data_IF_300683713280
#
_entry.id   IF_300683713280
#
_cell.length_a   1.000
_cell.length_b   1.000
_cell.length_c   1.000
_cell.angle_alpha   90.00
_cell.angle_beta   90.00
_cell.angle_gamma   90.00
#
_symmetry.space_group_name_H-M   'P 1'
#
loop_
_entity.id
_entity.type
_entity.pdbx_description
1 polymer ?
#
# COMPACT_ATOMS: atom_id res chain seq x y z
N UNK A 1 -15.75 19.37 6.24
CA UNK A 1 -15.16 19.40 4.88
C UNK A 1 -14.71 18.31 3.85
N UNK A 2 -14.98 18.49 2.95
CA UNK A 2 -14.47 17.65 1.68
C UNK A 2 -13.78 18.28 0.79
N UNK A 3 -12.30 17.43 0.37
CA UNK A 3 -11.53 17.89 -0.36
C UNK A 3 -10.93 16.98 -1.29
N UNK A 4 -10.47 17.40 -2.59
CA UNK A 4 -9.57 16.35 -3.34
C UNK A 4 -8.42 16.76 -3.92
N UNK A 5 -7.71 15.78 -4.49
CA UNK A 5 -6.73 16.30 -5.23
C UNK A 5 -6.54 16.25 -6.42
N UNK A 6 -5.80 17.29 -7.21
CA UNK A 6 -5.88 17.44 -8.67
C UNK A 6 -4.46 16.77 -9.41
N UNK A 7 -4.33 17.00 -10.59
CA UNK A 7 -3.04 15.65 -11.49
C UNK A 7 -1.92 16.92 -11.12
N UNK A 8 -1.83 17.87 -10.20
CA UNK A 8 -0.41 18.52 -9.65
C UNK A 8 -0.47 18.09 -8.18
N UNK A 9 -1.19 17.24 -7.60
CA UNK A 9 -0.91 16.93 -6.09
C UNK A 9 -1.33 17.91 -5.17
N UNK A 10 -2.23 18.78 -5.47
CA UNK A 10 -2.42 19.85 -5.44
C UNK A 10 -3.75 19.65 -3.66
N UNK A 11 -4.08 20.10 -3.27
CA UNK A 11 -5.18 19.74 -2.31
C UNK A 11 -6.66 21.06 -2.80
N UNK A 12 -7.63 20.82 -2.92
CA UNK A 12 -8.58 21.36 -3.54
C UNK A 12 -9.51 21.08 -3.04
N UNK A 13 -10.32 22.50 -2.44
CA UNK A 13 -11.71 22.58 -1.16
C UNK A 13 -12.38 23.76 -2.47
N UNK A 14 -13.54 23.76 -2.04
CA UNK A 14 -14.46 24.77 -2.35
C UNK A 14 -14.33 26.05 -1.48
N UNK A 15 -14.01 26.94 -1.47
CA UNK A 15 -14.35 28.63 -0.74
C UNK A 15 -15.31 28.21 0.53
N UNK A 16 -16.65 27.89 -0.29
CA UNK A 16 -17.68 27.69 0.68
C UNK A 16 -17.50 27.10 1.79
N UNK A 17 -16.58 25.80 1.97
CA UNK A 17 -16.54 24.93 3.25
C UNK A 17 -15.53 25.31 3.83
N UNK A 18 -14.43 26.45 3.23
CA UNK A 18 -13.34 26.88 4.36
C UNK A 18 -14.29 28.14 4.75
N UNK A 19 -15.33 28.59 4.75
CA UNK A 19 -16.24 29.64 5.19
C UNK A 19 -16.55 29.65 6.50
N UNK A 20 -17.23 27.72 6.64
CA UNK A 20 -17.85 27.27 7.60
C UNK A 20 -16.84 26.93 8.65
N UNK A 21 -15.84 26.77 8.46
CA UNK A 21 -14.60 26.54 9.64
C UNK A 21 -14.90 27.53 10.35
N UNK A 22 -13.73 27.16 12.06
CA UNK A 22 -13.56 28.05 12.89
C UNK A 22 -12.61 29.04 12.48
N UNK A 23 -12.33 30.65 12.71
CA UNK A 23 -11.66 31.29 12.20
C UNK A 23 -9.81 31.31 12.20
N UNK A 24 -9.65 30.16 13.40
CA UNK A 24 -8.31 29.98 13.23
C UNK A 24 -7.78 28.92 12.29
N UNK A 25 -9.10 28.00 11.51
CA UNK A 25 -8.31 27.16 10.65
C UNK A 25 -8.60 27.94 8.95
N UNK A 26 -9.61 29.20 9.28
CA UNK A 26 -9.74 29.86 7.81
C UNK A 26 -8.22 30.35 7.66
N UNK A 27 -7.58 31.04 8.99
CA UNK A 27 -6.54 31.49 8.81
C UNK A 27 -5.11 30.54 8.08
N UNK A 28 -5.20 29.53 8.50
CA UNK A 28 -4.02 28.22 7.96
C UNK A 28 -4.87 28.21 6.22
N UNK A 29 -5.37 27.94 6.03
CA UNK A 29 -6.28 27.29 4.70
C UNK A 29 -5.67 29.11 3.94
N UNK A 30 -6.16 29.95 4.81
CA UNK A 30 -5.51 31.19 3.52
C UNK A 30 -3.89 31.32 3.87
N UNK A 31 -3.25 30.97 4.38
CA UNK A 31 -1.90 30.84 4.64
C UNK A 31 -1.40 30.09 3.62
N UNK A 32 -2.00 29.18 3.37
CA UNK A 32 -1.22 28.32 2.34
C UNK A 32 -2.04 28.43 0.98
N UNK A 33 -2.92 29.23 0.60
CA UNK A 33 -3.63 29.27 -0.53
C UNK A 33 -2.82 29.75 -1.67
N UNK A 34 -2.81 29.04 -2.73
CA UNK A 34 -2.55 29.15 -3.94
C UNK A 34 -2.96 29.08 -5.58
N UNK A 35 -2.68 30.17 -6.70
CA UNK A 35 -3.41 30.23 -7.25
C UNK A 35 -3.66 29.07 -7.71
N UNK A 36 -4.71 29.30 -8.39
CA UNK A 36 -5.81 27.72 -9.35
C UNK A 36 -4.95 27.32 -10.16
N UNK A 37 -4.11 26.83 -9.67
CA UNK A 37 -2.64 25.88 -11.30
C UNK A 37 -2.96 24.20 -11.33
N UNK A 38 -3.20 23.80 -11.84
CA UNK A 38 -3.33 22.00 -12.33
C UNK A 38 -4.91 22.00 -12.62
N UNK A 39 -6.06 22.84 -12.71
CA UNK A 39 -6.88 22.55 -12.96
C UNK A 39 -7.84 21.96 -11.66
N UNK A 40 -9.24 21.71 -11.57
CA UNK A 40 -10.22 21.54 -10.38
C UNK A 40 -9.30 19.82 -10.04
N UNK A 41 -9.54 19.39 -9.15
CA UNK A 41 -9.46 17.89 -8.64
C UNK A 41 -11.00 17.13 -9.66
N UNK A 42 -11.01 16.30 -10.36
CA UNK A 42 -11.86 15.66 -11.66
C UNK A 42 -12.99 14.62 -9.99
N UNK A 43 -12.19 14.18 -9.39
CA UNK A 43 -13.24 13.88 -8.13
C UNK A 43 -13.64 14.48 -7.37
N UNK A 44 -13.15 15.41 -6.68
CA UNK A 44 -14.08 16.28 -5.90
C UNK A 44 -15.16 17.04 -6.78
N UNK A 45 -14.90 17.31 -8.41
CA UNK A 45 -15.84 18.02 -9.35
C UNK A 45 -17.46 16.92 -9.45
N UNK A 46 -17.00 15.85 -9.54
CA UNK A 46 -17.23 15.02 -10.31
C UNK A 46 -18.61 14.93 -8.40
N UNK A 47 -18.15 14.64 -7.45
CA UNK A 47 -18.90 14.44 -6.36
C UNK A 47 -19.72 15.55 -6.06
N UNK A 48 -19.55 17.04 -6.05
CA UNK A 48 -19.73 18.09 -5.67
C UNK A 48 -20.67 18.78 -6.55
N UNK A 49 -20.38 18.96 -7.53
CA UNK A 49 -20.65 19.38 -9.17
C UNK A 49 -21.52 18.74 -9.70
N UNK A 50 -21.04 17.49 -9.99
CA UNK A 50 -22.26 16.33 -11.18
C UNK A 50 -22.83 15.59 -10.81
N UNK A 51 -23.03 15.69 -9.19
CA UNK A 51 -23.50 14.32 -8.43
C UNK A 51 -23.58 12.94 -9.23
N UNK A 52 -22.22 12.58 -9.35
CA UNK A 52 -21.31 11.78 -9.89
C UNK A 52 -19.99 11.32 -8.93
N UNK A 53 -20.61 10.87 -8.08
CA UNK A 53 -19.40 10.37 -6.36
C UNK A 53 -18.62 9.06 -7.03
N UNK A 54 -17.29 9.04 -7.47
CA UNK A 54 -16.89 8.12 -7.70
C UNK A 54 -17.22 7.17 -7.23
N UNK A 55 -17.57 5.54 -7.54
CA UNK A 55 -17.25 4.39 -6.85
C UNK A 55 -16.24 4.12 -6.80
N UNK A 56 -14.70 4.38 -6.70
CA UNK A 56 -13.77 4.08 -5.86
C UNK A 56 -13.50 3.79 -4.00
N UNK A 57 -12.50 3.38 -4.10
CA UNK A 57 -12.40 3.43 -2.47
C UNK A 57 -10.97 3.29 -2.05
N UNK A 58 -10.40 4.36 -1.48
CA UNK A 58 -9.23 5.01 -0.57
C UNK A 58 -8.39 3.81 -1.01
N UNK A 59 -6.93 3.35 -0.87
CA UNK A 59 -6.35 2.07 -0.83
C UNK A 59 -6.07 2.31 0.71
N UNK A 60 -5.57 3.38 1.39
CA UNK A 60 -5.52 3.75 2.83
C UNK A 60 -6.82 2.55 3.61
N UNK A 61 -8.08 2.61 2.92
CA UNK A 61 -9.28 2.08 3.64
C UNK A 61 -9.43 0.63 3.16
N UNK A 62 -8.62 0.19 2.27
CA UNK A 62 -8.44 -1.26 1.56
C UNK A 62 -7.22 -2.20 2.34
N UNK A 63 -6.21 -1.06 2.47
CA UNK A 63 -5.08 -2.24 3.02
C UNK A 63 -5.70 -2.84 4.42
N UNK A 64 -5.88 -2.29 5.33
CA UNK A 64 -6.83 -2.60 6.56
C UNK A 64 -7.62 -3.46 6.52
N UNK A 65 -8.39 -3.48 5.32
CA UNK A 65 -8.88 -4.70 5.05
C UNK A 65 -8.50 -5.63 4.43
N UNK A 66 -7.61 -5.64 3.57
CA UNK A 66 -6.93 -6.62 3.23
C UNK A 66 -6.15 -7.43 3.72
N UNK A 67 -5.51 -6.79 4.81
CA UNK A 67 -4.44 -7.43 5.69
C UNK A 67 -5.61 -8.37 6.85
N UNK A 68 -6.58 -7.73 7.00
CA UNK A 68 -7.64 -8.40 7.92
C UNK A 68 -8.11 -9.59 7.49
N UNK A 69 -8.47 -9.64 6.10
CA UNK A 69 -8.69 -10.72 5.39
C UNK A 69 -8.12 -11.78 4.61
N UNK A 70 -6.61 -11.14 4.45
CA UNK A 70 -5.24 -12.36 4.08
C UNK A 70 -5.12 -13.40 5.68
N UNK A 71 -5.05 -12.72 6.69
CA UNK A 71 -5.19 -13.58 8.10
C UNK A 71 -6.10 -14.33 7.79
N UNK A 72 -7.54 -14.01 7.86
CA UNK A 72 -9.13 -14.63 8.15
C UNK A 72 -8.99 -15.55 7.05
N UNK A 73 -8.33 -15.31 5.92
CA UNK A 73 -8.81 -16.51 4.88
C UNK A 73 -7.46 -17.61 5.06
N UNK A 74 -6.14 -17.11 5.08
CA UNK A 74 -5.34 -17.97 5.89
C UNK A 74 -5.85 -18.77 7.23
N UNK A 75 -6.20 -18.28 7.92
CA UNK A 75 -6.92 -19.10 9.11
C UNK A 75 -7.77 -20.16 8.38
N UNK A 76 -8.85 -19.78 7.82
CA UNK A 76 -9.83 -20.00 7.41
C UNK A 76 -9.53 -21.84 6.36
N UNK A 77 -8.51 -21.51 5.71
CA UNK A 77 -7.77 -22.71 4.50
C UNK A 77 -6.60 -22.72 4.99
N UNK A 78 -5.95 -22.63 5.94
CA UNK A 78 -4.41 -23.41 6.16
C UNK A 78 -4.24 -23.27 7.41
N UNK A 79 -5.35 -22.79 8.53
CA UNK A 79 -4.99 -23.02 9.90
C UNK A 79 -3.73 -22.09 10.34
N UNK A 80 -3.42 -21.03 9.72
CA UNK A 80 -2.20 -20.37 10.02
C UNK A 80 -2.42 -19.27 10.41
N UNK A 81 -1.96 -17.84 10.74
CA UNK A 81 -1.74 -16.38 10.69
C UNK A 81 -0.75 -16.35 9.71
N UNK A 82 -0.64 -15.54 8.48
CA UNK A 82 0.11 -14.99 7.66
C UNK A 82 1.48 -13.93 8.15
N UNK A 83 0.32 -12.67 8.80
CA UNK A 83 0.96 -12.11 9.25
C UNK A 83 0.92 -11.73 10.83
N UNK A 84 1.32 -11.81 11.67
CA UNK A 84 1.49 -11.73 13.32
C UNK A 84 0.68 -10.99 13.63
N UNK A 85 -0.03 -11.30 14.61
CA UNK A 85 -1.23 -9.95 15.46
C UNK A 85 0.16 -9.38 16.46
N UNK A 86 0.18 -7.53 16.67
CA UNK A 86 0.92 -7.20 17.45
C UNK A 86 -0.06 -5.87 17.20
N UNK A 87 0.52 -5.20 18.70
CA UNK A 87 -0.22 -3.85 18.91
C UNK A 87 -0.43 -2.74 18.19
N UNK A 88 1.30 -2.77 17.52
CA UNK A 88 1.59 -1.36 16.75
C UNK A 88 1.04 -1.41 15.62
N UNK A 89 0.40 -2.67 15.23
CA UNK A 89 -0.35 -2.82 13.67
C UNK A 89 -1.67 -1.35 13.73
N UNK A 90 -2.31 -1.37 14.43
CA UNK A 90 -3.21 -0.11 14.35
C UNK A 90 -2.53 1.27 14.15
N UNK A 91 -1.66 1.53 14.89
CA UNK A 91 -0.87 2.33 15.36
C UNK A 91 -0.21 2.74 13.35
N UNK A 92 0.34 2.10 12.67
CA UNK A 92 1.19 1.81 11.82
C UNK A 92 -0.17 2.06 10.74
N UNK A 93 -1.09 1.48 11.06
CA UNK A 93 -2.42 1.84 9.78
C UNK A 93 -2.75 3.46 9.79
N UNK A 94 -2.55 3.88 10.62
CA UNK A 94 -3.27 5.12 10.88
C UNK A 94 -2.19 6.25 10.06
N UNK A 95 -0.85 5.74 10.49
CA UNK A 95 0.14 6.60 9.55
C UNK A 95 0.67 6.28 8.32
N UNK A 96 -0.18 5.39 7.79
CA UNK A 96 0.08 4.87 6.45
C UNK A 96 -1.25 5.07 5.87
N UNK A 97 -0.70 7.09 4.65
CA UNK A 97 -1.42 7.39 4.04
C UNK A 97 -0.79 8.54 2.94
N UNK A 98 -1.70 7.95 1.99
CA UNK A 98 -0.66 9.34 0.44
C UNK A 98 -0.02 10.38 0.56
N UNK A 99 -0.52 11.16 1.64
CA UNK A 99 -0.57 12.41 2.10
C UNK A 99 1.04 12.58 2.87
N UNK A 100 1.52 11.95 3.34
CA UNK A 100 2.70 11.88 3.80
C UNK A 100 3.49 11.75 3.00
N UNK A 101 3.98 11.54 1.88
CA UNK A 101 4.45 11.63 0.69
C UNK A 101 4.67 12.83 0.14
N UNK A 102 5.19 13.94 0.62
CA UNK A 102 5.02 15.03 0.35
C UNK A 102 6.48 15.77 0.25
N UNK A 103 7.46 14.51 0.33
CA UNK A 103 8.53 14.77 -0.34
C UNK A 103 9.42 13.35 -0.46
N UNK A 104 10.41 13.38 -1.01
CA UNK A 104 10.48 11.98 -0.77
C UNK A 104 11.36 10.91 0.12
N UNK A 105 11.67 11.80 1.49
CA UNK A 105 11.96 11.05 2.28
C UNK A 105 10.52 10.32 3.05
N UNK A 106 9.65 11.22 2.88
CA UNK A 106 7.91 11.09 3.27
C UNK A 106 7.41 9.57 2.71
N UNK A 107 8.12 9.34 1.35
CA UNK A 107 7.65 8.51 0.77
C UNK A 107 8.23 7.07 0.88
N UNK A 108 9.43 7.42 0.91
CA UNK A 108 10.28 6.13 1.78
C UNK A 108 9.89 5.72 2.84
N UNK A 109 9.77 6.97 3.94
CA UNK A 109 8.86 6.52 5.22
C UNK A 109 7.71 5.86 4.89
N UNK A 110 6.94 6.07 4.09
CA UNK A 110 5.71 5.19 3.87
C UNK A 110 5.87 3.58 2.98
N UNK A 111 6.81 3.58 2.44
CA UNK A 111 7.50 2.64 1.92
C UNK A 111 8.17 1.38 3.13
N UNK A 112 8.90 2.31 3.94
CA UNK A 112 9.22 1.42 5.37
C UNK A 112 8.05 0.77 6.50
N UNK A 113 6.90 1.96 6.61
CA UNK A 113 5.66 1.81 7.11
C UNK A 113 4.86 0.58 6.74
N UNK A 114 4.76 0.57 5.20
CA UNK A 114 4.17 -0.74 4.62
C UNK A 114 4.68 -2.31 4.63
N UNK A 115 6.56 -2.20 4.58
CA UNK A 115 6.89 -3.15 4.94
C UNK A 115 7.21 -3.77 6.30
N UNK A 116 6.82 -2.98 7.02
CA UNK A 116 6.69 -3.29 8.46
C UNK A 116 5.62 -3.86 8.64
N UNK A 117 4.13 -3.57 7.77
CA UNK A 117 2.74 -4.33 7.76
C UNK A 117 2.92 -5.53 7.08
N UNK A 118 3.88 -5.47 6.26
CA UNK A 118 3.76 -6.83 5.27
C UNK A 118 4.85 -7.27 5.42
N UNK A 119 6.35 -7.67 4.32
CA UNK A 119 7.16 -8.23 4.91
C UNK A 119 7.91 -8.79 5.97
N UNK A 120 8.08 -7.40 7.11
CA UNK A 120 8.51 -8.13 8.40
C UNK A 120 7.63 -8.58 9.29
N UNK A 121 6.00 -8.33 8.83
CA UNK A 121 5.22 -9.38 10.02
C UNK A 121 5.39 -10.52 9.73
N UNK A 122 5.09 -10.85 8.39
CA UNK A 122 5.02 -12.08 7.96
C UNK A 122 5.77 -13.54 9.11
N UNK A 123 4.51 -14.21 9.60
CA UNK A 123 5.09 -15.21 10.35
C UNK A 123 6.12 -16.47 9.57
N UNK A 124 7.09 -16.27 9.05
CA UNK A 124 8.38 -16.94 8.37
C UNK A 124 7.82 -18.40 9.10
N UNK A 125 7.84 -18.47 10.19
CA UNK A 125 8.04 -19.94 11.67
C UNK A 125 6.33 -20.82 10.45
N UNK A 126 5.52 -20.14 10.15
CA UNK A 126 4.13 -20.57 10.32
C UNK A 126 4.04 -21.04 8.68
N UNK A 127 4.83 -20.49 7.92
CA UNK A 127 4.89 -20.33 6.36
C UNK A 127 5.96 -21.86 6.07
N UNK A 128 6.85 -22.00 6.59
CA UNK A 128 7.83 -22.75 6.28
C UNK A 128 7.51 -24.26 6.78
N UNK A 129 6.17 -24.39 8.04
CA UNK A 129 5.69 -25.88 7.75
C UNK A 129 5.18 -26.58 7.16
N UNK A 130 4.72 -25.67 5.88
CA UNK A 130 4.33 -26.60 4.90
C UNK A 130 5.26 -26.21 3.73
N UNK A 131 5.89 -25.34 3.54
CA UNK A 131 7.10 -25.31 2.24
C UNK A 131 8.35 -25.00 3.18
N UNK A 132 9.51 -26.19 3.45
CA UNK A 132 11.00 -26.28 4.34
C UNK A 132 11.15 -25.65 2.83
N UNK A 133 12.44 -24.75 3.55
CA UNK A 133 13.76 -24.93 2.58
C UNK A 133 14.25 -25.69 2.12
N UNK A 134 15.00 -26.02 1.13
CA UNK A 134 15.98 -26.98 1.36
C UNK A 134 16.90 -26.90 2.01
N UNK A 135 17.51 -28.39 2.16
CA UNK A 135 18.71 -28.55 2.98
C UNK A 135 20.10 -27.04 2.45
N UNK A 136 20.25 -26.91 3.83
CA UNK A 136 21.63 -25.50 3.58
C UNK A 136 20.93 -24.23 2.90
N UNK A 137 19.75 -23.82 3.01
CA UNK A 137 19.32 -22.60 2.51
C UNK A 137 18.39 -22.26 3.54
N UNK A 138 18.30 -20.78 3.71
CA UNK A 138 17.52 -20.13 4.33
C UNK A 138 16.29 -19.34 3.27
N UNK A 139 15.33 -18.86 3.85
CA UNK A 139 14.38 -18.19 2.92
C UNK A 139 13.66 -17.24 3.72
N UNK A 140 13.72 -16.03 3.35
CA UNK A 140 13.19 -14.76 4.13
C UNK A 140 11.52 -14.87 3.89
N UNK A 141 11.02 -13.62 4.62
CA UNK A 141 9.42 -13.87 4.53
C UNK A 141 8.39 -13.73 3.26
N UNK A 142 8.89 -12.81 2.65
CA UNK A 142 8.66 -12.59 1.21
C UNK A 142 8.54 -14.10 0.31
N UNK A 143 10.01 -14.54 0.27
CA UNK A 143 10.58 -15.81 -0.53
C UNK A 143 10.01 -17.43 -0.16
N UNK A 144 9.67 -17.10 1.39
CA UNK A 144 8.54 -18.01 2.00
C UNK A 144 7.00 -17.94 1.51
N UNK A 145 6.78 -16.76 1.77
CA UNK A 145 5.25 -16.70 1.01
C UNK A 145 4.90 -16.99 -0.18
N UNK A 146 6.37 -16.60 -1.43
CA UNK A 146 6.51 -16.91 -2.83
C UNK A 146 6.22 -18.71 -2.95
N UNK A 147 7.21 -18.78 -2.18
CA UNK A 147 7.05 -20.60 -2.68
C UNK A 147 5.68 -21.55 -1.95
N UNK A 148 5.52 -20.70 -1.30
CA UNK A 148 3.97 -21.23 -0.09
C UNK A 148 2.98 -21.30 -1.57
N UNK A 149 2.83 -20.13 -2.13
CA UNK A 149 1.71 -19.94 -3.33
C UNK A 149 2.10 -20.86 -4.37
N UNK A 150 3.71 -21.11 -4.76
CA UNK A 150 3.95 -21.59 -5.74
C UNK A 150 3.43 -22.87 -5.65
N UNK A 151 3.13 -23.69 -4.65
CA UNK A 151 2.66 -24.47 -4.21
C UNK A 151 1.33 -25.27 -5.34
N UNK A 152 0.60 -24.02 -5.39
CA UNK A 152 -0.80 -24.32 -6.29
C UNK A 152 -0.76 -23.76 -7.01
N UNK A 153 -0.10 -22.63 -7.43
CA UNK A 153 -0.25 -21.47 -8.72
C UNK A 153 1.39 -21.84 -9.52
N UNK A 154 1.12 -21.39 -10.52
CA UNK A 154 2.26 -21.31 -11.23
C UNK A 154 3.82 -20.24 -10.70
N UNK A 155 4.79 -20.79 -10.79
CA UNK A 155 5.92 -20.11 -9.85
C UNK A 155 6.04 -18.69 -10.34
N UNK A 156 5.76 -18.43 -11.88
CA UNK A 156 6.35 -16.92 -11.90
C UNK A 156 5.14 -15.74 -11.84
N UNK A 157 3.68 -16.80 -11.58
CA UNK A 157 2.60 -16.19 -11.20
C UNK A 157 2.59 -15.79 -9.57
N UNK A 158 3.48 -16.88 -8.65
CA UNK A 158 3.62 -16.74 -7.40
C UNK A 158 4.74 -15.31 -7.66
N UNK A 159 5.46 -15.68 -8.02
CA UNK A 159 6.56 -14.14 -7.93
C UNK A 159 6.08 -13.24 -8.94
N UNK A 160 5.43 -12.68 -9.64
CA UNK A 160 4.38 -11.81 -9.98
C UNK A 160 3.72 -11.34 -8.90
N UNK A 161 3.16 -11.83 -8.18
CA UNK A 161 1.98 -11.49 -6.88
C UNK A 161 2.62 -10.68 -6.36
N UNK A 162 3.78 -11.31 -5.74
CA UNK A 162 4.93 -10.72 -4.82
C UNK A 162 6.01 -9.57 -4.97
N UNK A 163 5.93 -9.50 -6.15
CA UNK A 163 7.42 -8.01 -6.79
C UNK A 163 6.74 -6.83 -6.03
N UNK A 164 5.53 -6.30 -5.95
CA UNK A 164 5.22 -5.00 -5.45
C UNK A 164 5.42 -5.07 -3.74
N UNK A 165 5.15 -6.28 -3.23
CA UNK A 165 5.66 -6.30 -1.74
C UNK A 165 7.43 -6.16 -1.46
N UNK A 166 8.17 -6.79 -2.92
CA UNK A 166 9.68 -6.90 -2.67
C UNK A 166 10.43 -5.76 -3.06
N UNK A 167 9.26 -5.14 -4.14
CA UNK A 167 10.22 -3.19 -4.23
C UNK A 167 9.81 -3.25 -2.84
N UNK A 168 8.68 -2.88 -2.20
CA UNK A 168 8.37 -2.41 -0.98
C UNK A 168 9.30 -2.40 -0.22
N UNK A 169 9.72 -3.75 0.01
CA UNK A 169 10.87 -4.17 1.25
C UNK A 169 12.06 -3.34 0.78
N UNK A 170 12.76 -3.39 -0.66
CA UNK A 170 13.99 -2.92 -0.90
C UNK A 170 13.90 -0.86 -0.79
N UNK A 171 12.54 -0.64 -1.30
CA UNK A 171 12.52 0.74 -0.59
C UNK A 171 12.88 1.16 0.86
N UNK A 172 12.48 0.46 1.57
CA UNK A 172 12.64 0.64 2.73
C UNK A 172 13.67 0.77 3.75
N UNK A 173 14.99 0.36 2.69
CA UNK A 173 16.52 0.54 2.93
C UNK A 173 16.82 1.96 1.72
N UNK A 174 16.46 2.27 0.97
CA UNK A 174 16.73 3.01 0.10
C UNK A 174 17.51 4.66 0.73
N UNK A 175 16.73 4.92 2.20
CA UNK A 175 16.97 6.31 2.45
C UNK A 175 18.56 6.25 2.83
N UNK A 176 19.07 4.74 3.19
CA UNK A 176 20.66 4.49 3.64
C UNK A 176 21.69 3.89 3.28
N UNK A 177 21.08 3.46 1.76
CA UNK A 177 22.15 2.26 1.04
C UNK A 177 21.86 2.16 -0.24
N UNK A 178 21.12 2.46 -0.78
CA UNK A 178 20.78 2.49 -2.76
C UNK A 178 21.31 3.87 -3.36
N UNK A 179 22.02 2.92 -4.26
CA UNK A 179 23.04 3.78 -5.42
C UNK A 179 21.58 4.66 -5.94
N UNK A 180 21.08 5.82 -7.06
CA UNK A 180 20.22 6.24 -7.89
C UNK A 180 19.68 5.43 -8.56
N UNK A 181 20.67 4.64 -9.75
CA UNK A 181 20.33 3.14 -10.08
C UNK A 181 19.24 2.09 -9.90
N UNK A 182 19.81 1.94 -8.77
CA UNK A 182 18.99 0.73 -8.10
C UNK A 182 17.79 1.02 -7.57
N UNK A 183 17.49 2.43 -7.03
CA UNK A 183 15.89 3.25 -6.76
C UNK A 183 15.15 2.72 -7.89
N UNK A 184 15.83 3.28 -9.04
CA UNK A 184 14.57 3.30 -10.43
C UNK A 184 14.88 2.23 -10.43
N UNK A 185 15.19 1.07 -10.49
CA UNK A 185 14.92 -0.38 -10.77
C UNK A 185 13.81 -0.84 -10.18
N UNK A 186 14.04 -0.64 -8.46
CA UNK A 186 13.16 -0.96 -7.70
C UNK A 186 11.63 -0.22 -7.51
N UNK A 187 11.79 1.64 -8.16
CA UNK A 187 10.50 2.02 -8.39
C UNK A 187 9.26 1.13 -9.55
N UNK A 188 10.35 0.61 -10.47
CA UNK A 188 9.21 -0.36 -11.66
C UNK A 188 9.42 -1.57 -11.29
N UNK A 189 9.58 -2.09 -10.31
CA UNK A 189 8.94 -3.07 -9.26
C UNK A 189 7.32 -3.02 -8.67
N UNK A 190 7.44 -2.01 -8.23
CA UNK A 190 6.18 -1.12 -7.73
C UNK A 190 5.19 -0.75 -8.33
N UNK A 191 5.92 -0.74 -10.15
CA UNK A 191 4.86 0.44 -10.66
C UNK A 191 4.36 1.89 -10.46
N UNK A 192 5.77 2.09 -9.98
CA UNK A 192 5.30 3.80 -9.56
C UNK A 192 5.98 5.02 -10.41
N UNK A 193 5.10 5.87 -11.22
CA UNK A 193 5.68 6.81 -11.92
C UNK A 193 6.21 7.78 -11.26
N UNK A 194 7.78 7.84 -11.10
CA UNK A 194 8.48 8.63 -10.59
C UNK A 194 8.40 10.55 -10.74
N UNK A 195 8.16 10.47 -11.97
CA UNK A 195 7.59 11.79 -12.92
C UNK A 195 6.13 12.44 -12.31
N UNK A 196 5.36 11.69 -11.78
CA UNK A 196 4.07 12.06 -11.15
C UNK A 196 4.43 12.75 -9.42
N UNK A 197 3.43 13.75 -9.18
CA UNK A 197 3.66 14.25 -8.16
C UNK A 197 3.43 13.20 -6.49
N UNK A 198 4.43 13.67 -5.71
CA UNK A 198 4.95 12.58 -4.42
C UNK A 198 3.47 11.90 -3.89
N UNK A 199 2.74 12.97 -3.70
CA UNK A 199 1.42 12.49 -3.30
C UNK A 199 0.56 10.88 -4.04
N UNK A 200 1.07 11.48 -5.35
CA UNK A 200 0.51 10.17 -6.35
C UNK A 200 1.61 9.04 -6.56
N UNK A 201 3.16 9.39 -6.03
CA UNK A 201 3.63 8.14 -6.06
C UNK A 201 3.26 7.30 -4.79
N UNK A 202 2.98 8.47 -3.54
CA UNK A 202 2.24 7.52 -2.19
C UNK A 202 1.15 6.65 -2.97
N UNK A 203 0.42 7.28 -3.24
CA UNK A 203 -1.19 6.48 -4.01
C UNK A 203 -0.49 5.44 -4.67
N UNK A 204 0.02 5.12 -5.81
CA UNK A 204 0.29 4.41 -6.05
C UNK A 204 0.88 3.08 -5.59
N UNK A 205 1.87 3.43 -4.59
CA UNK A 205 2.72 2.45 -3.69
C UNK A 205 1.92 1.76 -2.92
N UNK A 206 0.56 2.24 -1.99
CA UNK A 206 -0.32 1.88 -1.55
C UNK A 206 -1.24 0.73 -2.40
N UNK A 207 -1.89 1.40 -3.51
CA UNK A 207 -2.53 0.68 -4.39
C UNK A 207 -1.85 -0.73 -4.98
N UNK A 208 -0.40 -0.83 -5.27
CA UNK A 208 0.78 -1.57 -5.51
C UNK A 208 0.60 -2.82 -4.11
N UNK A 209 0.87 -2.50 -3.34
CA UNK A 209 0.62 -3.12 -2.36
C UNK A 209 -0.54 -3.94 -1.32
N UNK A 210 -1.83 -2.77 -1.75
CA UNK A 210 -3.22 -3.59 -1.32
C UNK A 210 -3.48 -4.48 -2.77
N UNK A 211 -3.30 -4.00 -4.06
CA UNK A 211 -3.51 -5.48 -5.20
C UNK A 211 -2.44 -6.41 -5.19
N UNK A 212 -1.46 -6.52 -4.47
CA UNK A 212 -0.45 -8.21 -4.31
C UNK A 212 -0.88 -8.54 -3.14
N UNK A 213 -1.26 -7.80 -1.99
CA UNK A 213 -2.37 -8.63 -0.88
C UNK A 213 -3.86 -9.08 -1.41
N UNK A 214 -4.01 -8.35 -2.34
CA UNK A 214 -5.54 -9.28 -2.33
C UNK A 214 -5.62 -10.21 -3.57
N UNK A 215 -4.17 -10.33 -3.92
CA UNK A 215 -4.28 -11.13 -5.17
C UNK A 215 -3.90 -12.44 -4.36
N UNK A 216 -2.74 -12.34 -3.50
CA UNK A 216 -2.98 -13.39 -2.48
C UNK A 216 -4.01 -14.08 -1.53
N UNK A 217 -4.79 -13.32 -1.20
CA UNK A 217 -6.07 -13.98 -0.60
C UNK A 217 -6.67 -14.44 -1.82
N UNK A 218 -6.44 -14.10 -3.02
CA UNK A 218 -7.60 -15.14 -3.88
C UNK A 218 -7.29 -16.16 -4.17
N UNK A 219 -5.54 -16.52 -4.37
CA UNK A 219 -4.87 -17.61 -4.55
C UNK A 219 -5.22 -18.66 -2.78
N UNK A 220 -5.34 -17.91 -2.11
CA UNK A 220 -5.62 -18.87 -0.63
C UNK A 220 -6.72 -19.32 -0.61
N UNK A 221 -7.95 -18.08 -0.77
CA UNK A 221 -9.47 -18.52 -1.24
C UNK A 221 -9.13 -19.27 -1.82
N UNK A 222 -8.85 -20.09 -2.79
CA UNK A 222 -8.94 -20.87 -4.09
C UNK A 222 -8.57 -22.31 -3.66
N UNK A 223 -7.91 -22.23 -2.48
CA UNK A 223 -7.29 -23.23 -1.87
C UNK A 223 -8.83 -24.25 -1.48
N UNK A 224 -8.72 -25.17 -1.87
CA UNK A 224 -9.86 -26.36 -1.55
C UNK A 224 -9.30 -27.59 -0.47
N UNK A 225 -9.44 -28.45 0.41
CA UNK A 225 -9.61 -29.12 1.37
C UNK A 225 -9.49 -30.52 0.47
N UNK A 226 -9.42 -30.46 -0.82
CA UNK A 226 -9.94 -31.95 -1.58
C UNK A 226 -8.64 -32.28 -1.92
N UNK A 227 -7.27 -32.24 -1.51
CA UNK A 227 -6.21 -32.68 -1.41
C UNK A 227 -5.37 -32.83 -0.11
N UNK A 228 -6.02 -33.75 0.44
CA UNK A 228 -5.24 -34.57 1.66
C UNK A 228 -5.14 -36.02 1.06
#
# INVERSE_FOLDING_TARGET
>A
MRFGVNSLGLINVYAKDIGLLPDWQQKVWSGYNISPEGKVSEELLASQIKAVPAKTRAPESLLAESLSRLNYVAKAKLRIAIVREHDQIPNLIARVHRFRATDKGGLLALAKDLARLTADSIDVSALQKFVAPPKGTQWGSLKSLENLLATRIDPNRARATLTPLVGIYELRHADAHLASREVDEVFSLVQVDQNAPLVTQGYQLLTACVSSLRNICKVIEGWSDDQK
#
